data_IF_420618679032
#
_entry.id   IF_420618679032
#
_cell.length_a   1.000
_cell.length_b   1.000
_cell.length_c   1.000
_cell.angle_alpha   90.00
_cell.angle_beta   90.00
_cell.angle_gamma   90.00
#
_symmetry.space_group_name_H-M   'P 1'
#
loop_
_entity.id
_entity.type
_entity.pdbx_description
1 polymer ?
#
# COMPACT_ATOMS: atom_id res chain seq x y z
N UNK A 1 -6.83 -20.09 -56.91
CA UNK A 1 -7.02 -20.54 -55.28
C UNK A 1 -5.23 -20.11 -54.82
N UNK A 2 -4.09 -20.27 -55.99
CA UNK A 2 -2.82 -20.08 -55.40
C UNK A 2 -2.19 -18.84 -55.18
N UNK A 3 -3.24 -17.86 -55.55
CA UNK A 3 -2.89 -16.36 -55.30
C UNK A 3 -3.18 -15.53 -54.39
N UNK A 4 -4.23 -16.27 -53.57
CA UNK A 4 -4.75 -15.67 -52.35
C UNK A 4 -3.97 -16.32 -51.70
N UNK A 5 -2.79 -17.68 -51.45
CA UNK A 5 -2.70 -17.99 -50.58
C UNK A 5 -0.69 -17.77 -49.94
N UNK A 6 -0.76 -16.64 -51.47
CA UNK A 6 0.04 -15.56 -51.91
C UNK A 6 0.25 -14.52 -50.93
N UNK A 7 -0.61 -13.89 -50.71
CA UNK A 7 -1.03 -12.47 -49.81
C UNK A 7 -1.35 -13.17 -48.82
N UNK A 8 -0.88 -13.69 -47.75
CA UNK A 8 -0.87 -14.10 -46.39
C UNK A 8 0.26 -13.91 -45.80
N UNK A 9 0.46 -12.90 -44.27
CA UNK A 9 1.41 -12.52 -44.04
C UNK A 9 2.17 -14.03 -43.19
N UNK A 10 1.15 -14.89 -43.16
CA UNK A 10 1.78 -16.43 -42.16
C UNK A 10 2.55 -17.28 -43.44
N UNK A 11 3.79 -17.86 -42.80
CA UNK A 11 4.12 -19.00 -44.05
C UNK A 11 2.60 -19.92 -44.16
N UNK A 12 2.87 -20.32 -45.62
CA UNK A 12 1.50 -21.81 -46.06
C UNK A 12 2.23 -22.79 -46.68
N UNK A 13 2.01 -23.81 -46.21
CA UNK A 13 2.94 -24.66 -46.52
C UNK A 13 1.62 -25.81 -47.42
N UNK A 14 1.27 -27.21 -48.22
CA UNK A 14 0.69 -27.83 -48.47
C UNK A 14 1.44 -28.82 -48.75
N UNK A 15 1.12 -30.16 -47.53
CA UNK A 15 1.97 -30.98 -48.04
C UNK A 15 0.36 -32.51 -48.28
N UNK A 16 0.82 -33.32 -48.82
CA UNK A 16 0.09 -34.50 -49.18
C UNK A 16 0.15 -35.73 -47.83
N UNK A 17 -0.62 -36.81 -48.31
CA UNK A 17 -0.69 -38.11 -47.24
C UNK A 17 0.26 -38.90 -46.84
N UNK A 18 1.73 -38.58 -48.05
CA UNK A 18 2.83 -39.16 -48.45
C UNK A 18 3.75 -38.02 -47.68
N UNK A 19 3.55 -36.91 -47.28
CA UNK A 19 4.16 -35.53 -46.64
C UNK A 19 5.15 -35.18 -47.59
N UNK A 20 4.70 -35.10 -48.64
CA UNK A 20 5.28 -34.83 -49.86
C UNK A 20 4.45 -33.24 -50.01
N UNK A 21 5.96 -31.94 -49.85
CA UNK A 21 5.20 -30.23 -50.17
C UNK A 21 4.73 -30.29 -51.70
N UNK A 22 3.70 -30.09 -51.93
CA UNK A 22 2.90 -29.83 -53.02
C UNK A 22 2.76 -28.16 -53.48
N UNK A 23 2.76 -27.12 -52.02
CA UNK A 23 2.72 -25.71 -52.10
C UNK A 23 3.25 -25.23 -51.12
N UNK A 24 4.12 -24.47 -51.41
CA UNK A 24 4.97 -23.33 -50.26
C UNK A 24 4.80 -21.96 -50.90
N UNK A 25 4.11 -21.00 -50.15
CA UNK A 25 4.27 -19.49 -50.51
C UNK A 25 5.43 -18.70 -50.22
N UNK A 26 5.59 -17.81 -50.60
CA UNK A 26 6.34 -17.08 -50.21
C UNK A 26 7.27 -16.63 -49.23
N UNK A 27 6.29 -16.20 -48.10
CA UNK A 27 6.55 -16.31 -46.82
C UNK A 27 7.22 -17.22 -46.01
N UNK A 28 6.71 -18.44 -46.50
CA UNK A 28 7.50 -19.72 -46.22
C UNK A 28 8.91 -19.82 -46.62
N UNK A 29 9.02 -19.71 -47.86
CA UNK A 29 10.55 -18.88 -48.24
C UNK A 29 11.34 -18.60 -47.69
N UNK A 30 10.95 -17.23 -46.93
CA UNK A 30 11.72 -16.17 -46.45
C UNK A 30 11.86 -16.67 -45.05
N UNK A 31 11.19 -17.11 -44.24
CA UNK A 31 10.75 -17.65 -43.14
C UNK A 31 12.17 -19.05 -42.82
N UNK A 32 12.27 -20.03 -44.17
CA UNK A 32 12.89 -21.38 -44.25
C UNK A 32 14.54 -20.78 -44.96
N UNK A 33 14.38 -19.82 -45.43
CA UNK A 33 15.28 -19.01 -45.80
C UNK A 33 16.08 -20.37 -46.93
N UNK A 34 14.86 -21.22 -47.84
CA UNK A 34 15.14 -22.11 -48.50
C UNK A 34 14.02 -21.64 -49.83
N UNK A 35 14.62 -21.33 -50.93
CA UNK A 35 14.35 -21.33 -52.43
C UNK A 35 13.44 -22.69 -52.57
N UNK A 36 11.88 -22.10 -53.23
CA UNK A 36 10.41 -22.73 -53.32
C UNK A 36 10.90 -23.82 -54.01
N UNK A 37 12.10 -23.75 -55.18
CA UNK A 37 12.54 -25.32 -55.83
C UNK A 37 13.14 -26.11 -55.38
N UNK A 38 13.42 -25.98 -54.20
CA UNK A 38 13.85 -27.07 -53.49
C UNK A 38 13.23 -26.96 -52.13
N UNK A 39 11.94 -26.64 -52.34
CA UNK A 39 10.65 -27.06 -51.15
C UNK A 39 9.73 -27.63 -51.58
N UNK A 40 9.19 -27.47 -53.16
CA UNK A 40 8.48 -28.18 -53.73
C UNK A 40 8.59 -29.72 -53.98
N UNK A 41 7.98 -30.64 -53.79
CA UNK A 41 8.32 -31.86 -53.78
C UNK A 41 9.09 -33.40 -52.67
N UNK A 42 9.77 -31.92 -51.88
CA UNK A 42 10.39 -32.69 -50.78
C UNK A 42 9.69 -32.84 -49.46
N UNK A 43 10.32 -34.23 -48.58
CA UNK A 43 9.55 -34.62 -47.67
C UNK A 43 9.02 -33.54 -46.65
N UNK A 44 8.07 -33.12 -45.86
CA UNK A 44 8.13 -32.33 -44.92
C UNK A 44 9.28 -32.47 -43.52
N UNK A 45 9.24 -34.05 -43.68
CA UNK A 45 10.25 -34.38 -42.39
C UNK A 45 11.62 -33.59 -42.50
N UNK A 46 12.23 -33.67 -43.57
CA UNK A 46 13.80 -32.95 -44.24
C UNK A 46 13.47 -31.19 -43.10
N UNK A 47 12.49 -30.43 -42.41
CA UNK A 47 12.80 -29.34 -41.81
C UNK A 47 12.75 -29.54 -40.53
N UNK A 48 13.30 -31.00 -40.20
CA UNK A 48 13.39 -30.91 -39.01
C UNK A 48 14.46 -32.04 -38.42
N UNK A 49 15.31 -30.79 -38.05
CA UNK A 49 16.98 -31.59 -37.83
C UNK A 49 17.52 -32.00 -36.50
N UNK A 50 16.49 -32.22 -35.48
CA UNK A 50 16.12 -33.56 -34.34
C UNK A 50 15.19 -34.33 -34.20
N UNK A 51 15.51 -35.66 -33.58
CA UNK A 51 15.17 -36.16 -33.73
C UNK A 51 13.73 -36.50 -32.90
N UNK A 52 13.65 -35.68 -31.79
CA UNK A 52 12.70 -35.02 -30.93
C UNK A 52 11.53 -34.31 -31.59
N UNK A 53 12.50 -32.89 -32.00
CA UNK A 53 11.45 -32.29 -33.16
C UNK A 53 10.37 -33.23 -33.61
N UNK A 54 11.14 -34.14 -35.12
CA UNK A 54 10.64 -34.64 -35.81
C UNK A 54 9.42 -35.53 -35.08
N UNK A 55 9.25 -36.36 -33.57
CA UNK A 55 8.79 -36.89 -32.80
C UNK A 55 7.14 -35.88 -32.22
N UNK A 56 7.89 -35.22 -31.70
CA UNK A 56 6.95 -34.21 -31.61
C UNK A 56 5.61 -33.47 -32.85
N UNK A 57 6.58 -33.33 -33.94
CA UNK A 57 6.03 -32.50 -35.41
C UNK A 57 4.84 -34.14 -35.75
N UNK A 58 5.23 -35.37 -35.87
CA UNK A 58 4.78 -36.59 -35.86
C UNK A 58 3.35 -36.58 -34.87
N UNK A 59 3.63 -36.35 -33.48
CA UNK A 59 2.75 -36.17 -32.90
C UNK A 59 1.65 -35.22 -33.27
N UNK A 60 2.26 -34.21 -33.20
CA UNK A 60 0.84 -32.62 -33.58
C UNK A 60 0.30 -32.83 -34.91
N UNK A 61 0.80 -33.72 -36.15
CA UNK A 61 0.01 -34.11 -36.98
C UNK A 61 -0.70 -35.27 -36.67
N UNK A 62 -0.59 -36.68 -36.48
CA UNK A 62 -1.27 -37.52 -35.88
C UNK A 62 -2.58 -37.15 -35.29
N UNK A 63 -2.26 -35.80 -34.11
CA UNK A 63 -3.51 -35.41 -33.59
C UNK A 63 -4.29 -34.38 -34.68
N UNK A 64 -3.38 -33.86 -35.60
CA UNK A 64 -4.26 -33.25 -36.47
C UNK A 64 -5.44 -34.39 -37.50
N UNK A 65 -4.64 -35.21 -37.52
CA UNK A 65 -5.34 -36.23 -38.05
C UNK A 65 -6.82 -36.55 -37.91
N UNK A 66 -6.82 -37.10 -36.49
CA UNK A 66 -7.94 -37.80 -35.46
C UNK A 66 -8.79 -36.26 -35.58
N UNK A 67 -8.54 -34.98 -35.01
CA UNK A 67 -9.48 -33.77 -34.73
C UNK A 67 -9.41 -32.56 -36.10
N UNK A 68 -9.17 -33.35 -37.02
CA UNK A 68 -9.35 -32.46 -38.38
C UNK A 68 -8.73 -31.02 -38.18
N UNK A 69 -7.76 -30.82 -37.13
CA UNK A 69 -7.23 -29.53 -36.85
C UNK A 69 -6.31 -29.99 -35.98
N UNK A 70 -5.29 -29.22 -35.17
CA UNK A 70 -4.31 -28.94 -35.20
C UNK A 70 -3.69 -27.50 -34.36
N UNK A 71 -3.01 -27.06 -33.19
CA UNK A 71 -2.37 -25.66 -33.26
C UNK A 71 -1.57 -25.85 -32.01
N UNK A 72 -0.01 -25.79 -32.33
CA UNK A 72 1.46 -25.66 -31.15
C UNK A 72 2.31 -24.71 -31.92
N UNK A 73 2.81 -24.47 -30.74
CA UNK A 73 4.41 -24.13 -30.83
C UNK A 73 5.27 -24.92 -30.95
N UNK A 74 6.27 -24.09 -32.27
CA UNK A 74 7.45 -25.32 -33.01
C UNK A 74 8.80 -24.34 -33.39
N UNK A 75 9.82 -24.59 -33.12
CA UNK A 75 11.06 -24.23 -33.57
C UNK A 75 11.20 -24.46 -35.33
N UNK A 76 10.89 -23.65 -35.93
CA UNK A 76 10.80 -23.84 -37.38
C UNK A 76 12.89 -23.60 -37.95
N UNK A 77 13.35 -24.94 -38.20
CA UNK A 77 15.25 -24.59 -38.94
C UNK A 77 14.98 -23.62 -39.67
N UNK A 78 16.10 -23.22 -39.82
CA UNK A 78 16.39 -22.08 -41.06
C UNK A 78 17.46 -22.54 -41.74
N UNK A 79 17.40 -21.97 -42.89
CA UNK A 79 19.56 -21.76 -43.85
C UNK A 79 20.12 -21.15 -43.10
N UNK A 80 21.03 -22.04 -42.57
CA UNK A 80 22.21 -21.22 -41.82
C UNK A 80 22.27 -21.43 -40.09
N UNK A 81 21.62 -22.29 -39.78
CA UNK A 81 21.49 -23.11 -38.32
C UNK A 81 20.53 -22.00 -37.48
N UNK A 82 19.98 -20.99 -38.20
CA UNK A 82 19.08 -20.37 -37.16
C UNK A 82 17.53 -21.57 -36.76
N UNK A 83 16.81 -20.79 -35.47
CA UNK A 83 15.86 -21.81 -35.26
C UNK A 83 14.52 -20.11 -35.01
N UNK A 84 13.74 -20.24 -35.91
CA UNK A 84 12.58 -19.66 -35.84
C UNK A 84 11.40 -19.85 -35.14
N UNK A 85 10.99 -19.01 -34.37
CA UNK A 85 9.87 -19.31 -33.32
C UNK A 85 8.49 -19.27 -34.35
N UNK A 86 7.69 -20.35 -34.09
CA UNK A 86 6.30 -20.73 -34.61
C UNK A 86 5.20 -20.94 -34.34
N UNK A 87 3.94 -20.17 -34.13
CA UNK A 87 3.00 -21.62 -34.19
C UNK A 87 2.43 -21.68 -35.25
N UNK A 88 2.41 -23.04 -35.57
CA UNK A 88 1.82 -24.03 -36.71
C UNK A 88 0.51 -24.21 -36.36
N UNK A 89 -0.57 -23.85 -37.50
CA UNK A 89 -1.96 -24.92 -37.34
C UNK A 89 -1.70 -25.85 -38.61
N UNK A 90 -2.31 -26.80 -38.43
CA UNK A 90 -2.33 -27.66 -39.33
C UNK A 90 -4.29 -28.05 -39.04
N UNK A 91 -4.65 -28.25 -40.99
CA UNK A 91 -5.88 -28.60 -40.81
C UNK A 91 -6.06 -29.77 -42.49
N UNK A 92 -6.48 -30.60 -41.83
CA UNK A 92 -6.36 -31.74 -42.96
C UNK A 92 -8.00 -31.91 -43.72
N UNK A 93 -7.55 -31.97 -44.98
CA UNK A 93 -8.90 -31.87 -45.99
C UNK A 93 -9.10 -33.30 -46.71
N UNK A 94 -9.86 -33.65 -47.42
CA UNK A 94 -10.22 -34.66 -48.24
C UNK A 94 -10.24 -34.24 -49.39
N UNK A 95 -9.73 -34.75 -50.83
CA UNK A 95 -9.79 -34.63 -51.59
C UNK A 95 -11.22 -35.50 -52.40
N UNK A 96 -11.72 -34.64 -53.11
CA UNK A 96 -13.07 -35.03 -53.98
C UNK A 96 -12.71 -36.73 -54.56
N UNK A 97 -11.76 -36.53 -54.85
CA UNK A 97 -11.27 -38.18 -55.64
C UNK A 97 -10.24 -38.94 -54.86
N UNK A 98 -10.56 -38.80 -53.36
CA UNK A 98 -9.84 -39.64 -52.63
C UNK A 98 -8.35 -39.12 -51.83
N UNK A 99 -7.88 -39.68 -50.74
CA UNK A 99 -6.57 -39.16 -50.21
C UNK A 99 -6.66 -37.87 -49.70
N UNK A 100 -5.71 -37.61 -48.94
CA UNK A 100 -5.85 -36.23 -47.84
C UNK A 100 -4.58 -35.05 -48.23
N UNK A 101 -5.48 -33.91 -47.68
CA UNK A 101 -4.10 -33.38 -47.89
C UNK A 101 -3.82 -32.30 -46.57
N UNK A 102 -3.11 -31.77 -46.13
CA UNK A 102 -2.52 -31.17 -44.77
C UNK A 102 -2.15 -29.52 -45.43
N UNK A 103 -3.26 -28.27 -45.08
CA UNK A 103 -2.28 -27.43 -45.07
C UNK A 103 -2.15 -26.30 -43.64
N UNK A 104 -0.77 -26.31 -43.75
CA UNK A 104 0.12 -25.76 -42.55
C UNK A 104 0.29 -24.14 -42.96
N UNK A 105 -0.54 -23.12 -41.82
CA UNK A 105 0.24 -22.20 -41.69
C UNK A 105 1.03 -21.93 -40.33
N UNK A 106 1.97 -21.07 -40.76
CA UNK A 106 3.00 -20.95 -39.88
C UNK A 106 3.12 -19.42 -39.66
N UNK A 107 2.89 -19.16 -38.48
CA UNK A 107 3.10 -17.38 -37.79
C UNK A 107 3.87 -17.30 -36.91
N UNK A 108 5.00 -16.55 -37.32
CA UNK A 108 6.35 -15.97 -36.58
C UNK A 108 6.01 -15.21 -35.34
N UNK A 109 6.77 -16.00 -34.20
CA UNK A 109 6.34 -15.46 -32.98
C UNK A 109 7.32 -14.88 -32.42
N UNK A 110 8.88 -14.22 -33.17
CA UNK A 110 9.84 -13.83 -32.59
C UNK A 110 9.34 -12.96 -31.94
N UNK A 111 8.77 -11.50 -32.55
CA UNK A 111 8.25 -10.49 -31.67
C UNK A 111 7.69 -10.55 -30.50
N UNK A 112 6.61 -11.44 -30.59
CA UNK A 112 5.82 -11.48 -29.42
C UNK A 112 6.70 -12.18 -28.01
N UNK A 113 7.22 -13.38 -28.92
CA UNK A 113 8.23 -13.82 -27.61
C UNK A 113 9.51 -12.73 -26.81
N UNK A 114 10.11 -11.99 -27.59
CA UNK A 114 11.07 -10.69 -27.43
C UNK A 114 10.50 -9.66 -26.27
N UNK A 115 9.36 -9.27 -26.82
CA UNK A 115 8.38 -8.57 -26.24
C UNK A 115 8.24 -9.17 -24.67
N UNK A 116 7.32 -10.42 -24.52
CA UNK A 116 7.08 -11.25 -23.81
C UNK A 116 8.38 -11.74 -22.77
N UNK A 117 9.66 -11.96 -23.10
CA UNK A 117 10.59 -11.37 -22.22
C UNK A 117 11.06 -10.11 -21.66
N UNK A 118 11.28 -9.35 -22.50
CA UNK A 118 11.56 -7.95 -21.82
C UNK A 118 10.12 -7.33 -20.60
N UNK A 119 8.92 -7.67 -21.11
CA UNK A 119 7.78 -7.68 -19.72
C UNK A 119 8.47 -8.73 -19.05
N UNK A 120 8.67 -9.71 -19.07
CA UNK A 120 8.90 -10.86 -17.95
C UNK A 120 9.91 -10.20 -16.77
N UNK A 121 11.02 -9.84 -17.35
CA UNK A 121 12.11 -9.06 -17.00
C UNK A 121 11.87 -7.88 -16.09
N UNK A 122 11.09 -6.82 -17.14
CA UNK A 122 10.71 -5.82 -16.28
C UNK A 122 9.75 -6.13 -15.02
N UNK A 123 9.24 -6.98 -15.10
CA UNK A 123 8.30 -7.11 -14.13
C UNK A 123 8.73 -7.51 -12.63
N UNK A 124 10.04 -9.11 -12.93
CA UNK A 124 11.11 -9.06 -12.13
C UNK A 124 12.00 -8.14 -11.27
N UNK A 125 12.09 -7.14 -12.05
CA UNK A 125 12.88 -5.50 -11.74
C UNK A 125 11.95 -4.67 -10.66
N UNK A 126 10.60 -4.83 -11.10
CA UNK A 126 9.18 -3.89 -10.27
C UNK A 126 9.46 -4.43 -9.15
N UNK A 127 9.28 -6.05 -9.37
CA UNK A 127 8.98 -7.00 -7.67
C UNK A 127 10.27 -6.63 -6.66
N UNK A 128 11.24 -6.82 -7.72
CA UNK A 128 12.78 -6.36 -6.47
C UNK A 128 12.39 -5.23 -5.96
N UNK A 129 12.34 -4.23 -6.59
CA UNK A 129 12.25 -2.56 -6.28
C UNK A 129 11.35 -2.61 -5.10
N UNK A 130 10.56 -3.27 -5.36
CA UNK A 130 9.06 -3.25 -4.18
C UNK A 130 9.09 -3.90 -2.80
N UNK A 131 10.01 -4.57 -3.33
CA UNK A 131 10.35 -5.38 -1.82
C UNK A 131 11.36 -4.89 -1.05
N UNK A 132 12.29 -4.39 -1.74
CA UNK A 132 13.47 -3.28 -1.20
C UNK A 132 12.92 -1.54 -0.30
N UNK A 133 11.99 -1.13 -0.86
CA UNK A 133 10.82 0.00 -0.82
C UNK A 133 10.03 -0.30 0.70
N UNK A 134 9.61 -1.86 0.68
CA UNK A 134 8.87 -2.81 1.80
C UNK A 134 9.89 -2.98 3.18
N UNK A 135 10.91 -3.17 2.88
CA UNK A 135 11.98 -3.50 3.97
C UNK A 135 12.22 -1.88 4.54
N UNK A 136 12.45 -1.27 3.83
CA UNK A 136 12.83 0.04 4.44
C UNK A 136 12.03 0.85 4.70
N UNK A 137 10.68 0.75 4.43
CA UNK A 137 8.95 1.35 5.21
C UNK A 137 9.16 0.29 6.31
N UNK A 138 9.54 -1.00 6.64
CA UNK A 138 9.21 -1.73 7.50
C UNK A 138 10.16 -1.22 8.77
N UNK A 139 11.38 -0.58 8.57
CA UNK A 139 12.51 -0.38 9.05
C UNK A 139 11.92 1.21 10.15
N UNK A 140 11.82 2.34 8.79
CA UNK A 140 11.13 3.38 9.39
C UNK A 140 9.75 3.50 10.49
N UNK A 141 8.74 2.02 10.52
CA UNK A 141 7.62 1.96 11.40
C UNK A 141 8.52 1.84 12.36
N UNK A 142 9.47 0.86 12.58
CA UNK A 142 10.00 0.36 14.47
C UNK A 142 10.57 2.00 14.45
N UNK A 143 11.30 2.32 13.81
CA UNK A 143 12.10 3.64 14.78
C UNK A 143 10.61 4.62 14.65
N UNK A 144 9.74 4.50 13.93
CA UNK A 144 8.62 5.61 14.64
C UNK A 144 7.60 4.94 15.99
N UNK A 145 7.66 3.68 16.08
CA UNK A 145 7.10 3.11 17.03
C UNK A 145 7.97 3.55 18.68
N UNK A 146 9.02 3.05 18.43
CA UNK A 146 10.06 3.13 19.53
C UNK A 146 9.82 4.83 20.13
N UNK A 147 9.29 5.69 19.54
CA UNK A 147 9.03 7.13 19.87
C UNK A 147 7.59 6.75 21.29
N UNK A 148 6.83 5.86 20.68
CA UNK A 148 5.98 5.89 21.63
C UNK A 148 6.69 5.33 23.05
N UNK A 149 6.14 5.93 24.01
CA UNK A 149 6.56 5.70 25.55
C UNK A 149 5.53 4.16 25.38
N UNK A 150 6.47 3.26 26.67
CA UNK A 150 5.55 2.17 27.22
C UNK A 150 4.96 2.68 28.15
N UNK A 151 4.29 2.16 28.92
CA UNK A 151 3.33 2.27 30.51
C UNK A 151 3.88 2.28 31.30
N UNK A 152 4.12 3.52 32.23
CA UNK A 152 5.33 3.67 33.65
C UNK A 152 4.20 4.79 34.39
N UNK A 153 4.86 4.89 35.69
CA UNK A 153 4.07 5.67 36.24
C UNK A 153 5.43 6.47 36.97
N UNK A 154 4.74 8.05 37.01
CA UNK A 154 5.84 9.16 36.74
C UNK A 154 5.08 9.77 38.52
N UNK A 155 5.77 9.69 39.62
CA UNK A 155 4.73 10.60 40.68
C UNK A 155 3.66 10.16 40.96
N UNK A 156 2.65 10.92 41.27
CA UNK A 156 1.51 10.50 41.31
C UNK A 156 0.03 9.75 39.89
N UNK A 157 1.09 9.91 38.75
CA UNK A 157 0.16 9.71 37.36
C UNK A 157 0.92 7.98 36.84
N UNK A 158 -0.21 7.55 36.49
CA UNK A 158 -0.13 6.32 35.68
C UNK A 158 0.03 6.72 34.04
N UNK A 159 0.74 6.44 33.57
CA UNK A 159 0.76 6.80 31.78
C UNK A 159 0.71 5.32 30.99
N UNK A 160 -0.37 5.28 30.08
CA UNK A 160 -0.69 4.45 29.45
C UNK A 160 -0.35 5.80 27.73
N UNK A 161 0.01 4.26 26.69
CA UNK A 161 -0.03 4.86 25.05
C UNK A 161 -0.49 4.01 24.55
N UNK A 162 -0.67 4.62 23.46
CA UNK A 162 -1.29 3.09 21.85
C UNK A 162 -0.72 3.95 20.77
N UNK A 163 -0.19 3.45 20.20
CA UNK A 163 -0.29 4.37 18.77
C UNK A 163 -0.47 2.89 17.52
N UNK A 164 -0.89 2.94 16.65
CA UNK A 164 -1.31 1.88 15.33
C UNK A 164 -1.69 3.14 13.80
N UNK A 165 -0.42 2.68 13.54
CA UNK A 165 -0.38 3.57 11.56
C UNK A 165 -1.64 3.22 10.80
N UNK A 166 -2.34 3.40 10.30
CA UNK A 166 -3.17 3.12 9.10
C UNK A 166 -2.23 2.10 8.08
N UNK A 167 -1.55 2.56 7.73
CA UNK A 167 -0.29 2.05 6.42
C UNK A 167 0.92 1.53 7.23
N UNK A 168 2.19 1.39 6.75
CA UNK A 168 3.16 1.06 7.15
C UNK A 168 3.74 2.19 8.33
N UNK A 169 3.42 3.47 7.80
CA UNK A 169 4.42 4.88 8.89
C UNK A 169 3.47 5.40 8.74
N UNK A 170 3.33 6.45 9.57
CA UNK A 170 1.95 7.30 9.99
C UNK A 170 2.18 8.69 9.78
N UNK A 171 1.38 9.43 9.72
CA UNK A 171 1.45 11.40 10.22
C UNK A 171 1.29 11.51 11.98
N UNK A 172 0.17 10.25 12.41
CA UNK A 172 0.61 10.65 13.29
C UNK A 172 1.85 10.24 14.33
N UNK A 173 1.70 11.03 15.68
CA UNK A 173 2.56 10.81 17.19
C UNK A 173 1.60 11.17 18.22
N UNK A 174 2.06 10.38 19.26
CA UNK A 174 1.79 10.56 20.77
C UNK A 174 3.33 10.79 21.33
N UNK A 175 3.47 11.78 22.20
CA UNK A 175 4.62 11.93 23.22
C UNK A 175 3.86 12.05 24.76
N UNK A 176 5.11 11.54 25.62
CA UNK A 176 4.49 11.60 26.83
C UNK A 176 5.99 12.09 27.40
N UNK A 177 6.48 12.91 27.94
CA UNK A 177 7.83 13.51 28.38
C UNK A 177 8.06 14.18 29.50
N UNK A 178 8.57 13.74 30.76
CA UNK A 178 8.74 14.36 32.01
C UNK A 178 9.87 16.18 31.62
N UNK A 179 8.91 16.90 32.06
CA UNK A 179 9.56 18.90 31.76
C UNK A 179 10.68 18.57 32.97
N UNK A 180 10.58 18.13 33.94
CA UNK A 180 11.07 18.65 34.96
C UNK A 180 10.68 17.57 36.08
N UNK A 181 11.03 17.59 37.35
CA UNK A 181 11.08 16.57 38.28
C UNK A 181 9.23 17.06 39.06
N UNK A 182 8.86 18.24 38.51
CA UNK A 182 7.65 18.38 38.91
C UNK A 182 6.50 18.38 37.86
N UNK A 183 6.57 18.34 36.49
CA UNK A 183 6.01 18.43 35.68
C UNK A 183 5.81 17.60 34.53
N UNK A 184 5.06 16.94 33.71
CA UNK A 184 4.74 16.01 32.91
C UNK A 184 4.19 16.42 31.51
N UNK A 185 4.25 16.55 30.48
CA UNK A 185 3.61 17.03 29.17
C UNK A 185 3.24 15.58 28.64
N UNK A 186 2.15 15.84 28.16
CA UNK A 186 1.40 14.79 27.59
C UNK A 186 0.75 15.21 25.96
N UNK A 187 1.69 14.85 24.94
CA UNK A 187 0.77 15.46 23.57
C UNK A 187 0.36 14.27 22.65
N UNK A 188 -0.50 14.73 21.80
CA UNK A 188 -0.92 13.45 20.56
C UNK A 188 -0.90 15.04 19.45
N UNK A 189 -0.27 14.69 18.34
CA UNK A 189 -0.28 15.17 16.88
C UNK A 189 -0.95 14.60 16.06
N UNK A 190 -1.72 15.15 15.17
CA UNK A 190 -2.16 14.74 13.40
C UNK A 190 -1.70 15.13 12.42
N UNK A 191 -0.84 15.06 11.35
CA UNK A 191 -0.48 15.89 10.34
C UNK A 191 -0.97 14.99 8.95
N UNK A 192 -1.54 16.21 8.80
CA UNK A 192 -2.52 15.74 7.42
C UNK A 192 -1.51 15.33 6.18
N UNK A 193 -2.55 13.75 5.97
CA UNK A 193 -1.97 12.76 4.83
C UNK A 193 -1.33 11.25 5.49
N UNK A 194 -1.20 10.70 4.45
CA UNK A 194 -0.50 9.65 4.92
C UNK A 194 0.95 9.01 3.83
N UNK A 195 1.51 8.12 4.61
CA UNK A 195 2.92 7.32 4.46
C UNK A 195 3.79 8.48 5.08
N UNK A 196 5.26 8.13 3.82
CA UNK A 196 6.24 8.60 4.29
C UNK A 196 6.89 10.37 4.31
N UNK A 197 5.64 10.49 3.43
CA UNK A 197 5.67 12.38 3.32
C UNK A 197 4.77 13.01 4.96
N UNK A 198 4.10 12.70 4.84
CA UNK A 198 3.78 12.93 6.53
C UNK A 198 4.34 12.17 7.75
N UNK A 199 5.11 11.40 7.58
CA UNK A 199 5.53 10.72 8.96
C UNK A 199 7.09 11.61 8.57
N UNK A 200 7.90 12.14 7.65
CA UNK A 200 8.71 13.03 8.07
C UNK A 200 8.35 13.83 8.51
N UNK A 201 7.25 14.88 7.87
CA UNK A 201 6.79 16.22 8.47
C UNK A 201 6.67 15.78 10.03
N UNK A 202 5.78 14.90 10.56
CA UNK A 202 5.68 14.56 11.72
C UNK A 202 7.14 14.01 12.89
N UNK A 203 7.61 13.73 12.43
CA UNK A 203 8.89 13.86 12.41
C UNK A 203 9.75 15.20 13.11
N UNK A 204 9.31 15.74 11.88
CA UNK A 204 10.42 17.16 12.10
C UNK A 204 9.39 17.99 13.35
N UNK A 205 7.87 17.83 13.35
CA UNK A 205 7.39 18.63 14.77
C UNK A 205 7.58 18.20 15.84
N UNK A 206 7.92 17.01 16.03
CA UNK A 206 8.09 15.95 16.95
C UNK A 206 9.41 16.56 17.71
N UNK A 207 10.70 16.77 16.64
CA UNK A 207 11.94 16.88 17.33
C UNK A 207 11.76 18.70 18.29
N UNK A 208 11.22 19.21 17.25
CA UNK A 208 10.54 20.65 17.38
C UNK A 208 10.14 20.78 18.77
N UNK A 209 9.13 20.12 18.78
CA UNK A 209 8.14 19.75 20.06
C UNK A 209 9.22 19.47 21.33
N UNK A 210 9.78 18.59 21.01
CA UNK A 210 10.78 18.32 22.04
C UNK A 210 11.75 19.30 22.72
N UNK A 211 12.06 20.06 22.03
CA UNK A 211 13.07 20.92 22.06
C UNK A 211 12.27 22.37 22.87
N UNK A 212 11.06 22.69 22.04
CA UNK A 212 10.11 23.66 22.52
C UNK A 212 9.79 23.24 24.10
N UNK A 213 9.21 21.80 24.69
CA UNK A 213 9.24 21.59 25.71
C UNK A 213 9.95 21.41 26.55
N UNK A 214 11.47 21.26 26.58
CA UNK A 214 12.76 21.09 27.14
C UNK A 214 13.09 22.43 27.84
N UNK A 215 12.63 23.78 26.83
CA UNK A 215 12.63 25.13 27.20
C UNK A 215 11.96 25.83 27.93
N UNK A 216 11.14 24.73 28.63
CA UNK A 216 9.76 25.67 29.01
C UNK A 216 8.79 26.84 28.71
N UNK A 217 8.91 26.44 27.29
CA UNK A 217 7.84 27.21 26.96
C UNK A 217 6.70 27.18 27.45
N UNK A 218 5.67 28.05 27.44
CA UNK A 218 4.61 28.22 27.61
C UNK A 218 3.66 27.55 26.26
N UNK A 219 2.73 26.62 26.63
CA UNK A 219 1.60 25.97 25.71
C UNK A 219 1.30 27.15 24.42
N UNK A 220 0.63 27.95 24.67
CA UNK A 220 0.27 29.02 23.52
C UNK A 220 1.27 29.13 22.48
N UNK A 221 2.51 29.34 23.65
CA UNK A 221 4.28 29.88 22.51
C UNK A 221 4.50 28.66 21.51
N UNK A 222 4.43 27.81 22.62
CA UNK A 222 5.23 26.49 21.67
C UNK A 222 3.86 26.38 20.44
N UNK A 223 2.67 26.66 20.77
CA UNK A 223 1.61 26.34 19.33
C UNK A 223 2.12 27.15 18.26
N UNK A 224 2.29 28.82 18.78
CA UNK A 224 2.53 29.11 17.83
C UNK A 224 4.10 29.68 17.04
N UNK A 225 5.39 28.72 17.42
CA UNK A 225 6.62 28.59 17.09
C UNK A 225 6.14 27.27 16.32
N UNK A 226 5.70 26.23 16.61
CA UNK A 226 4.91 25.46 15.75
C UNK A 226 4.49 25.51 14.59
N UNK A 227 3.66 26.44 14.43
CA UNK A 227 2.21 27.06 13.67
C UNK A 227 3.53 27.67 12.39
N UNK A 228 4.48 28.86 12.97
CA UNK A 228 5.53 29.73 12.33
C UNK A 228 6.45 28.65 11.47
N UNK A 229 6.69 27.68 12.38
CA UNK A 229 7.53 26.82 11.85
C UNK A 229 7.21 26.00 10.40
N UNK A 230 5.63 25.34 10.51
CA UNK A 230 5.10 24.50 9.45
C UNK A 230 5.04 25.63 8.16
N UNK A 231 4.46 27.04 8.64
CA UNK A 231 3.98 28.24 7.18
C UNK A 231 5.38 28.49 6.64
N UNK A 232 6.46 28.41 7.35
CA UNK A 232 7.60 29.44 6.84
C UNK A 232 8.04 28.06 5.91
N UNK A 233 8.19 26.49 6.08
CA UNK A 233 9.24 25.62 5.39
C UNK A 233 8.53 24.87 4.81
N UNK A 234 7.00 24.10 5.41
CA UNK A 234 6.37 22.83 4.97
C UNK A 234 5.00 23.22 4.17
N UNK A 235 4.69 24.67 4.63
CA UNK A 235 3.69 24.70 4.33
C UNK A 235 2.67 25.03 2.67
N UNK A 236 4.18 25.21 1.89
CA UNK A 236 4.10 25.07 0.62
C UNK A 236 3.90 23.92 0.05
N UNK A 237 3.77 22.56 0.33
CA UNK A 237 3.52 21.77 -0.09
C UNK A 237 2.30 21.04 0.49
N UNK A 238 1.40 21.92 0.93
CA UNK A 238 -0.06 21.35 1.69
C UNK A 238 -0.03 20.81 2.71
N UNK A 239 1.01 20.90 3.72
CA UNK A 239 1.29 20.28 4.97
C UNK A 239 0.24 20.84 5.69
N UNK A 240 -0.41 20.58 6.87
CA UNK A 240 -0.99 21.39 8.09
C UNK A 240 -1.10 20.02 8.83
N UNK A 241 -1.51 20.65 10.05
CA UNK A 241 -1.52 19.27 11.49
C UNK A 241 -2.04 19.96 12.63
N UNK A 242 -3.24 19.02 13.35
CA UNK A 242 -3.28 18.97 14.74
C UNK A 242 -2.86 19.02 15.67
N UNK A 243 -3.17 19.42 16.94
CA UNK A 243 -2.08 19.31 18.24
C UNK A 243 -3.21 19.35 19.79
N UNK A 244 -3.25 17.92 20.55
CA UNK A 244 -3.56 18.28 21.47
C UNK A 244 -2.15 18.26 22.82
N UNK A 245 -2.07 18.94 23.89
CA UNK A 245 -1.24 18.84 24.44
C UNK A 245 -1.40 19.24 25.87
N UNK A 246 -1.06 18.72 27.09
CA UNK A 246 -1.39 18.78 28.19
C UNK A 246 0.01 19.29 29.03
N UNK A 247 0.19 19.70 30.08
CA UNK A 247 0.69 19.68 31.17
C UNK A 247 0.33 19.51 32.49
N UNK A 248 0.98 18.32 33.02
CA UNK A 248 0.57 17.95 34.45
C UNK A 248 1.11 18.03 35.56
N UNK A 249 0.98 18.55 36.59
CA UNK A 249 1.59 18.77 38.25
C UNK A 249 1.81 17.20 38.59
N UNK A 250 3.42 17.34 38.95
CA UNK A 250 3.67 15.96 40.24
C UNK A 250 2.47 15.22 41.16
N UNK A 251 1.92 16.39 41.20
CA UNK A 251 0.59 15.80 42.26
C UNK A 251 -0.63 15.40 41.94
N UNK A 252 -0.23 16.14 40.46
CA UNK A 252 -2.10 15.66 40.09
C UNK A 252 -3.07 16.29 40.27
N UNK A 253 -2.86 17.68 40.36
CA UNK A 253 -3.48 18.72 41.18
C UNK A 253 -3.97 19.72 39.92
N UNK A 254 -2.99 20.06 39.55
CA UNK A 254 -3.53 20.89 37.97
C UNK A 254 -2.86 20.26 36.54
N UNK A 255 -4.07 21.18 35.92
CA UNK A 255 -3.35 20.75 34.02
C UNK A 255 -3.82 22.13 33.64
N UNK A 256 -2.90 22.26 32.39
CA UNK A 256 -2.91 22.88 31.77
C UNK A 256 -2.84 22.40 30.28
N UNK A 257 -3.78 22.80 29.70
CA UNK A 257 -4.26 22.34 28.25
C UNK A 257 -4.46 23.01 27.48
N UNK A 258 -3.62 22.71 26.06
CA UNK A 258 -3.79 23.92 24.44
C UNK A 258 -4.23 22.96 23.58
N UNK A 259 -5.09 23.35 22.96
CA UNK A 259 -5.60 22.50 21.35
C UNK A 259 -5.65 23.48 20.10
N UNK A 260 -5.30 22.88 18.98
CA UNK A 260 -5.33 23.45 17.57
C UNK A 260 -5.79 22.35 16.73
N UNK A 261 -6.80 22.74 16.42
CA UNK A 261 -7.69 21.92 15.27
C UNK A 261 -8.19 20.53 15.50
N UNK A 262 -7.25 20.22 16.85
CA UNK A 262 -7.44 18.36 17.58
C UNK A 262 -8.49 18.13 18.09
N UNK A 263 -9.42 17.21 18.05
CA UNK A 263 -10.47 16.70 18.79
C UNK A 263 -10.08 16.41 20.42
N UNK A 264 -11.14 17.30 20.79
CA UNK A 264 -11.13 17.54 22.36
C UNK A 264 -10.51 16.18 23.65
N UNK A 265 -9.78 16.64 23.97
CA UNK A 265 -9.02 15.69 25.39
C UNK A 265 -10.44 15.73 26.76
N UNK A 266 -10.25 14.54 26.90
CA UNK A 266 -11.23 14.27 28.17
C UNK A 266 -10.95 14.29 29.69
N UNK A 267 -11.28 14.56 30.25
CA UNK A 267 -11.34 13.73 31.51
C UNK A 267 -12.48 13.34 32.26
N UNK A 268 -12.08 12.14 32.83
CA UNK A 268 -13.42 11.52 32.98
C UNK A 268 -12.84 10.51 34.63
N UNK A 269 -14.15 10.86 35.41
CA UNK A 269 -13.90 9.75 36.80
C UNK A 269 -14.60 8.58 36.26
N UNK A 270 -14.31 7.39 37.10
CA UNK A 270 -15.20 5.70 36.65
C UNK A 270 -16.40 6.09 37.06
N UNK A 271 -17.27 6.30 35.91
CA UNK A 271 -18.65 5.93 35.66
C UNK A 271 -19.22 7.42 35.70
N UNK A 272 -18.43 8.69 35.24
CA UNK A 272 -18.97 9.66 34.99
C UNK A 272 -19.00 10.19 33.93
N UNK A 273 -19.73 11.51 33.46
CA UNK A 273 -19.68 11.55 32.08
C UNK A 273 -18.52 12.21 31.87
N UNK A 274 -17.49 12.27 30.80
CA UNK A 274 -15.90 12.65 30.39
C UNK A 274 -16.26 14.10 30.13
N UNK A 275 -15.73 15.00 30.38
CA UNK A 275 -15.45 16.54 30.76
C UNK A 275 -14.93 16.83 29.72
N UNK A 276 -15.34 17.83 28.75
CA UNK A 276 -14.43 17.52 27.34
C UNK A 276 -13.30 19.09 27.82
N UNK A 277 -12.11 19.10 27.15
CA UNK A 277 -11.48 20.01 27.17
C UNK A 277 -11.39 20.76 25.40
N UNK A 278 -11.70 21.28 24.57
CA UNK A 278 -12.25 21.60 23.31
C UNK A 278 -11.06 22.45 22.93
N UNK A 279 -10.50 22.27 21.77
CA UNK A 279 -9.11 23.01 20.43
C UNK A 279 -9.85 24.17 21.11
N UNK A 280 -8.97 25.60 21.57
CA UNK A 280 -9.40 26.88 21.24
C UNK A 280 -8.32 27.29 20.05
N UNK A 281 -7.22 27.05 19.22
CA UNK A 281 -6.59 26.95 18.45
C UNK A 281 -7.40 26.46 16.89
N UNK A 282 -7.18 26.55 15.87
CA UNK A 282 -7.60 26.64 14.57
C UNK A 282 -6.25 25.36 14.25
N UNK A 283 -6.18 24.47 13.35
CA UNK A 283 -5.47 23.81 12.38
C UNK A 283 -4.04 24.74 12.00
N UNK A 284 -3.37 24.18 12.71
CA UNK A 284 -1.66 24.50 12.24
C UNK A 284 -1.07 24.30 11.17
N UNK A 285 -0.80 25.25 10.53
CA UNK A 285 0.27 25.24 8.83
C UNK A 285 -0.63 25.95 8.23
N UNK A 286 -1.67 26.18 8.36
CA UNK A 286 -2.70 27.42 7.48
C UNK A 286 -2.49 28.69 7.63
N UNK A 287 -3.01 29.43 8.43
CA UNK A 287 -3.08 30.75 8.94
C UNK A 287 -1.92 31.34 9.67
N UNK A 288 -1.28 32.33 9.78
CA UNK A 288 -0.39 33.02 10.66
C UNK A 288 -1.31 33.21 11.30
N UNK A 289 -1.72 33.50 12.28
CA UNK A 289 -2.86 33.96 13.32
C UNK A 289 -3.94 32.44 14.09
N UNK A 290 -3.27 31.34 13.23
CA UNK A 290 -4.03 30.45 13.82
C UNK A 290 -4.54 30.00 15.27
N UNK A 291 -3.18 30.48 16.09
CA UNK A 291 -3.66 30.23 17.55
C UNK A 291 -3.65 31.35 18.24
N UNK A 292 -5.19 31.16 18.79
CA UNK A 292 -6.31 32.15 19.90
C UNK A 292 -5.30 32.97 21.10
N UNK A 293 -5.52 33.84 21.33
CA UNK A 293 -4.49 34.28 22.45
C UNK A 293 -5.22 34.09 23.60
N UNK A 294 -6.19 33.41 24.01
CA UNK A 294 -6.70 32.26 24.71
C UNK A 294 -6.58 31.17 24.72
N UNK A 295 -5.52 30.57 24.03
CA UNK A 295 -4.97 29.22 23.41
C UNK A 295 -5.64 27.96 24.71
N UNK A 296 -4.74 28.74 25.93
CA UNK A 296 -4.44 27.67 27.13
C UNK A 296 -5.68 27.46 28.24
N UNK A 297 -5.73 26.43 28.57
CA UNK A 297 -7.08 26.01 29.25
C UNK A 297 -6.21 25.36 30.50
N UNK A 298 -6.41 26.10 31.94
CA UNK A 298 -6.00 25.66 33.28
C UNK A 298 -6.96 24.87 33.70
N UNK A 299 -7.13 23.28 34.13
CA UNK A 299 -8.20 23.16 35.25
C UNK A 299 -7.60 22.25 36.29
N UNK A 300 -8.32 22.16 37.04
CA UNK A 300 -7.89 21.07 38.50
C UNK A 300 -8.70 19.45 37.80
N UNK A 301 -7.47 18.63 38.80
CA UNK A 301 -7.74 17.65 38.56
C UNK A 301 -7.31 16.72 39.24
N UNK A 302 -8.27 15.72 40.04
CA UNK A 302 -8.33 14.83 41.36
C UNK A 302 -7.88 13.32 41.25
N UNK A 303 -7.53 12.83 42.54
CA UNK A 303 -7.04 11.59 42.74
C UNK A 303 -8.12 10.65 41.74
N UNK A 304 -8.23 9.46 40.83
CA UNK A 304 -9.17 8.90 40.67
C UNK A 304 -9.41 9.87 38.64
N UNK A 305 -9.14 10.54 38.26
CA UNK A 305 -9.27 11.51 37.66
C UNK A 305 -8.71 10.50 36.37
N UNK A 306 -8.89 10.33 35.00
CA UNK A 306 -8.26 10.00 33.99
C UNK A 306 -8.06 10.91 32.61
N UNK A 307 -7.20 11.07 32.22
CA UNK A 307 -7.10 12.14 31.16
C UNK A 307 -7.08 11.32 29.49
N UNK A 308 -7.66 11.88 28.76
CA UNK A 308 -7.47 11.58 27.42
C UNK A 308 -7.41 11.57 26.41
N UNK A 309 -6.17 11.95 25.81
CA UNK A 309 -5.91 12.91 24.56
C UNK A 309 -5.83 11.56 23.41
N UNK A 310 -6.15 12.01 22.13
CA UNK A 310 -6.67 11.18 21.15
C UNK A 310 -6.70 11.50 19.62
N UNK A 311 -5.88 10.95 19.04
CA UNK A 311 -6.19 11.23 16.98
C UNK A 311 -7.84 11.14 16.59
N UNK A 312 -8.50 11.57 15.55
CA UNK A 312 -9.45 11.61 15.02
C UNK A 312 -9.32 10.67 14.39
N UNK A 313 -8.17 9.29 14.11
CA UNK A 313 -8.29 7.88 13.80
C UNK A 313 -9.24 7.19 14.76
N UNK A 314 -9.78 7.49 16.23
CA UNK A 314 -10.73 7.14 16.93
C UNK A 314 -12.03 7.61 16.66
N UNK A 315 -12.30 9.09 16.01
CA UNK A 315 -13.79 9.45 15.85
C UNK A 315 -13.98 9.12 14.46
N UNK A 316 -13.44 9.05 13.34
CA UNK A 316 -13.34 9.02 11.93
C UNK A 316 -13.26 7.27 11.81
N UNK A 317 -14.22 6.70 12.00
CA UNK A 317 -14.13 5.38 12.21
C UNK A 317 -15.63 5.00 11.40
N UNK A 318 -15.91 4.09 10.59
CA UNK A 318 -16.95 4.16 10.48
C UNK A 318 -17.62 2.40 10.09
N UNK A 319 -18.85 2.54 10.79
CA UNK A 319 -19.76 0.98 10.38
C UNK A 319 -20.14 0.53 9.58
N UNK A 320 -20.66 -0.74 9.35
CA UNK A 320 -21.67 -1.08 7.98
C UNK A 320 -22.33 -0.62 7.55
N UNK A 321 -23.30 1.02 8.42
CA UNK A 321 -23.84 1.30 7.40
C UNK A 321 -23.49 2.86 6.83
N UNK A 322 -22.49 2.74 7.25
CA UNK A 322 -21.70 4.32 7.26
C UNK A 322 -21.80 5.42 8.17
N UNK A 323 -22.12 5.03 8.68
CA UNK A 323 -22.00 6.04 10.30
C UNK A 323 -20.57 6.22 11.12
N UNK A 324 -20.73 7.04 11.55
CA UNK A 324 -19.29 7.78 11.70
C UNK A 324 -19.88 7.59 13.15
N UNK A 325 -18.56 7.09 13.78
CA UNK A 325 -18.27 7.16 15.52
C UNK A 325 -18.79 8.84 15.98
N UNK A 326 -17.82 9.24 15.76
CA UNK A 326 -17.51 10.87 16.01
C UNK A 326 -17.27 10.68 17.32
N UNK A 327 -17.06 12.52 17.90
CA UNK A 327 -16.84 12.72 19.35
C UNK A 327 -17.66 11.71 20.50
N UNK A 328 -18.91 11.98 20.03
CA UNK A 328 -20.10 11.48 20.84
C UNK A 328 -19.83 10.40 21.28
N UNK A 329 -19.59 9.25 20.39
CA UNK A 329 -19.31 7.81 20.15
C UNK A 329 -17.99 7.68 21.24
N UNK A 330 -17.09 8.44 20.87
CA UNK A 330 -15.43 8.15 21.62
C UNK A 330 -15.68 8.47 22.81
N UNK A 331 -16.95 9.88 23.33
CA UNK A 331 -17.23 10.36 24.28
C UNK A 331 -18.11 9.19 25.81
N UNK A 332 -18.51 8.15 24.56
CA UNK A 332 -19.55 7.02 25.06
C UNK A 332 -18.82 6.19 25.45
N UNK A 333 -17.60 5.54 24.75
CA UNK A 333 -16.78 4.50 25.02
C UNK A 333 -15.71 4.46 26.06
N UNK A 334 -15.29 6.01 26.28
CA UNK A 334 -14.46 6.19 27.69
C UNK A 334 -15.56 6.35 28.87
N UNK A 335 -16.56 7.01 28.73
CA UNK A 335 -17.78 6.96 30.28
C UNK A 335 -17.47 5.44 30.35
N UNK A 336 -18.10 4.11 29.46
CA UNK A 336 -18.34 2.85 29.77
C UNK A 336 -16.69 1.93 29.93
N UNK A 337 -15.87 2.12 29.90
CA UNK A 337 -14.83 1.94 29.64
C UNK A 337 -13.60 2.54 31.28
N UNK A 338 -14.78 3.32 31.96
CA UNK A 338 -13.94 4.02 33.08
C UNK A 338 -14.27 3.30 34.43
N UNK A 339 -14.86 2.50 33.98
CA UNK A 339 -15.44 1.37 35.23
C UNK A 339 -14.04 0.53 35.21
N UNK A 340 -13.32 0.16 34.61
CA UNK A 340 -12.51 -0.83 34.11
C UNK A 340 -11.06 -0.19 34.91
N UNK A 341 -10.13 -1.61 35.56
CA UNK A 341 -8.99 -0.55 35.98
C UNK A 341 -8.03 0.29 35.00
N UNK A 342 -7.20 0.85 35.24
CA UNK A 342 -6.57 2.01 34.76
C UNK A 342 -5.57 0.66 33.38
N UNK A 343 -5.20 -0.17 33.83
CA UNK A 343 -4.05 -1.15 32.81
C UNK A 343 -5.07 -2.47 31.89
N UNK A 344 -6.39 -2.10 31.94
CA UNK A 344 -7.69 -2.21 31.51
C UNK A 344 -8.34 -1.38 29.91
N UNK A 345 -8.86 -0.10 30.67
CA UNK A 345 -9.12 0.91 30.04
C UNK A 345 -8.27 0.98 28.30
N UNK A 346 -7.34 1.22 28.27
CA UNK A 346 -6.32 0.93 26.64
C UNK A 346 -7.39 -0.03 26.04
N UNK A 347 -7.23 -1.45 26.51
CA UNK A 347 -7.66 -2.03 25.37
C UNK A 347 -9.20 -2.56 25.59
N UNK A 348 -9.64 -2.34 26.54
CA UNK A 348 -11.28 -1.71 26.57
C UNK A 348 -11.82 -0.59 25.55
N UNK A 349 -11.05 0.41 25.74
CA UNK A 349 -11.57 1.50 24.37
C UNK A 349 -11.29 0.52 22.94
N UNK A 350 -10.39 0.39 22.68
CA UNK A 350 -9.75 -0.55 21.41
C UNK A 350 -10.93 -1.30 20.76
N UNK A 351 -10.98 -2.49 21.76
CA UNK A 351 -12.15 -3.38 21.57
C UNK A 351 -13.33 -2.72 21.02
N UNK A 352 -13.88 -1.80 21.97
CA UNK A 352 -15.06 -1.04 21.50
C UNK A 352 -15.06 -0.37 20.03
N UNK A 353 -14.48 -0.04 19.91
CA UNK A 353 -13.36 0.87 18.58
C UNK A 353 -13.66 -0.09 17.62
N UNK A 354 -12.69 -1.13 17.86
CA UNK A 354 -12.64 -2.16 16.81
C UNK A 354 -14.24 -3.14 16.50
N UNK A 355 -14.73 -3.44 17.77
CA UNK A 355 -16.32 -3.77 17.36
C UNK A 355 -17.11 -2.94 16.33
N UNK A 356 -16.97 -1.37 16.99
CA UNK A 356 -18.08 -0.75 16.15
C UNK A 356 -17.54 -0.59 14.30
N UNK A 357 -16.48 -0.74 14.11
CA UNK A 357 -15.48 -0.52 12.73
C UNK A 357 -15.63 -1.58 11.93
N UNK A 358 -16.73 -1.61 10.41
CA UNK A 358 -16.33 -2.38 9.32
C UNK A 358 -15.17 -1.86 8.94
N UNK A 359 -14.04 -3.42 8.78
CA UNK A 359 -13.03 -3.17 7.61
C UNK A 359 -11.53 -2.91 8.94
N UNK A 360 -10.64 -2.68 7.89
CA UNK A 360 -9.15 -2.06 8.77
C UNK A 360 -9.34 -0.91 9.04
N UNK A 361 -8.33 0.20 10.00
CA UNK A 361 -8.54 1.62 10.31
C UNK A 361 -8.26 2.49 8.36
N UNK A 362 -9.02 3.09 8.68
CA UNK A 362 -9.35 4.50 7.95
C UNK A 362 -7.98 5.61 7.78
N UNK A 363 -7.26 5.71 8.89
CA UNK A 363 -6.58 6.87 9.91
C UNK A 363 -5.78 6.05 11.05
N UNK A 364 -4.66 6.90 10.96
CA UNK A 364 -3.59 6.45 12.12
C UNK A 364 -4.82 6.61 13.43
N UNK A 365 -4.01 6.08 14.67
CA UNK A 365 -4.94 5.93 15.73
C UNK A 365 -3.73 6.11 16.78
N UNK A 366 -4.00 7.11 17.61
CA UNK A 366 -3.01 7.24 18.75
C UNK A 366 -3.89 7.84 20.06
N UNK A 367 -2.90 7.21 20.93
CA UNK A 367 -3.91 7.36 22.30
C UNK A 367 -3.24 7.64 23.39
N UNK A 368 -3.48 8.81 24.52
CA UNK A 368 -2.17 8.54 25.60
C UNK A 368 -3.59 8.70 26.61
N UNK A 369 -3.13 7.70 27.64
CA UNK A 369 -4.14 7.85 29.16
C UNK A 369 -3.27 8.24 30.18
N UNK A 370 -3.78 8.77 30.98
CA UNK A 370 -3.34 8.75 32.40
C UNK A 370 -4.26 8.66 33.23
N UNK A 371 -4.13 8.38 34.14
CA UNK A 371 -4.97 8.13 35.73
C UNK A 371 -4.31 8.85 36.86
N UNK A 372 -4.46 9.72 37.93
CA UNK A 372 -4.44 10.64 38.92
C UNK A 372 -4.31 9.27 39.72
N UNK A 373 -3.21 9.37 40.75
CA UNK A 373 -3.68 8.56 42.23
C UNK A 373 -3.68 9.26 43.03
#
# INVERSE_FOLDING_TARGET
>A
MGSILETLNDGVVIADDSNQILFANAVFEEMTGTPRSEIIGTDARQFYDRAEEFALAQAFYQKALEKERSREEFFLPTKGNGRLPVVVSVRVMRRPEGGRFAILTLTDISEQKRTEEKLRAANARLEEHQREIEQDLVLAARVQQSLAPKPFLWGNLCVDTFYQPAHTIGGDFGLVSPLDEEHLNLLVCDVSGHGISSALVANRIYSETIMLLGNRAPLADMLRRLNSLVIQNIAAQGFFFTLAVARIDRSGRTMEFAGAGHPPAMIVQSGADPRLLPSRSTILGTLPDAVDANATLNTEIEPGDRVVLYTDGLTDVFDSHGEMLEVEGVQNIVRETSFLPFSEMKQGILNRIAAWRDGPPVDDMSLVLVEVR
#
